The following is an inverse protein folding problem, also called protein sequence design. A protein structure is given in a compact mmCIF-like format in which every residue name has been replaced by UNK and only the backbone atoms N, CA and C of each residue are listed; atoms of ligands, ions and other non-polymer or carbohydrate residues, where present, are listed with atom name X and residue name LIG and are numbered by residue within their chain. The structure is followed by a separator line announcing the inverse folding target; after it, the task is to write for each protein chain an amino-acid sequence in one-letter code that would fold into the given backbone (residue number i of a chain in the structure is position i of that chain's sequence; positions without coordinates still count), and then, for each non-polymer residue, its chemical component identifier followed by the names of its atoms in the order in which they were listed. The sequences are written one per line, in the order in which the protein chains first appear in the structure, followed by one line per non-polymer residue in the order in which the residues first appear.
data_IF_446354125649
#
_entry.id   IF_446354125649
#
_cell.length_a   1.000
_cell.length_b   1.000
_cell.length_c   1.000
_cell.angle_alpha   90.00
_cell.angle_beta   90.00
_cell.angle_gamma   90.00
#
_symmetry.space_group_name_H-M   'P 1'
#
loop_
_entity.id
_entity.type
_entity.pdbx_description
1 polymer ?
#
# COMPACT_ATOMS: atom_id res chain seq x y z
N UNK A 1 -14.39 32.21 9.54
CA UNK A 1 -12.91 31.63 9.22
C UNK A 1 -13.14 30.53 8.51
N UNK A 2 -12.46 30.74 7.03
CA UNK A 2 -12.74 29.62 6.38
C UNK A 2 -12.07 27.97 6.94
N UNK A 3 -12.25 27.50 6.87
CA UNK A 3 -12.12 25.80 7.27
C UNK A 3 -11.46 25.58 6.27
N UNK A 4 -10.18 25.85 6.47
CA UNK A 4 -9.13 24.72 5.38
C UNK A 4 -9.11 23.21 5.73
N UNK A 5 -10.20 22.84 5.01
CA UNK A 5 -10.30 21.55 4.89
C UNK A 5 -9.31 20.72 4.61
N UNK A 6 -8.30 19.57 5.58
CA UNK A 6 -7.68 18.67 5.24
C UNK A 6 -7.78 17.68 4.15
N UNK A 7 -6.31 18.19 3.06
CA UNK A 7 -6.33 17.36 0.93
C UNK A 7 -5.51 16.16 1.42
N UNK A 8 -5.87 15.73 0.15
CA UNK A 8 -4.38 14.03 0.23
C UNK A 8 -3.80 14.72 -1.00
N UNK A 9 -2.80 14.27 -0.48
CA UNK A 9 -1.96 14.59 -1.47
C UNK A 9 -0.54 13.45 -1.64
N UNK A 10 0.62 13.23 -2.44
CA UNK A 10 1.82 12.41 -2.68
C UNK A 10 2.30 12.47 -1.43
N UNK A 11 2.98 11.62 -0.80
CA UNK A 11 3.86 11.89 0.13
C UNK A 11 5.47 12.44 -0.17
N UNK A 12 6.01 12.90 0.69
CA UNK A 12 6.93 12.93 0.29
C UNK A 12 7.85 12.93 1.69
N UNK A 13 9.56 12.60 1.50
CA UNK A 13 10.88 12.63 2.03
C UNK A 13 10.26 12.95 3.32
N UNK A 14 9.86 14.60 3.60
CA UNK A 14 10.15 15.27 5.28
C UNK A 14 8.52 15.07 5.91
N UNK A 15 8.05 14.16 5.48
CA UNK A 15 6.78 13.68 5.92
C UNK A 15 7.09 12.34 6.97
N UNK A 16 8.02 11.22 6.40
CA UNK A 16 8.82 10.54 7.37
C UNK A 16 8.47 10.49 8.77
N UNK A 17 8.75 11.72 9.50
CA UNK A 17 8.77 11.81 11.07
C UNK A 17 7.19 11.79 11.02
N UNK A 18 6.34 12.26 10.68
CA UNK A 18 4.82 12.45 10.31
C UNK A 18 4.66 11.68 10.45
N UNK A 19 4.47 10.70 9.26
CA UNK A 19 4.04 8.87 9.13
C UNK A 19 4.48 8.14 10.10
N UNK A 20 5.74 7.92 10.78
CA UNK A 20 5.71 7.51 11.50
C UNK A 20 5.47 7.76 13.09
N UNK A 21 5.22 9.27 13.33
CA UNK A 21 4.33 9.44 14.47
C UNK A 21 2.99 9.10 14.37
N UNK A 22 2.34 8.76 13.18
CA UNK A 22 0.96 8.59 12.84
C UNK A 22 0.52 7.03 13.18
N UNK A 23 1.80 6.19 12.56
CA UNK A 23 1.69 5.07 12.39
C UNK A 23 1.80 4.35 14.32
N UNK A 24 2.89 4.98 14.81
CA UNK A 24 3.16 4.17 16.46
C UNK A 24 1.80 5.11 17.24
N UNK A 25 1.41 6.10 17.24
CA UNK A 25 -0.36 6.42 17.62
C UNK A 25 -1.76 5.93 17.79
N UNK A 26 -1.35 5.04 16.41
CA UNK A 26 -3.05 3.96 15.89
C UNK A 26 -2.52 2.74 15.65
N UNK A 27 -1.06 2.40 16.37
CA UNK A 27 -0.75 0.70 16.14
C UNK A 27 -1.06 -0.41 17.07
N UNK A 28 -1.65 0.17 17.68
CA UNK A 28 -2.54 -0.55 18.91
C UNK A 28 -4.17 -0.64 19.03
N UNK A 29 -4.27 -1.51 17.50
CA UNK A 29 -5.79 -1.79 17.09
C UNK A 29 -6.50 -0.42 17.01
N UNK A 30 -6.02 0.80 16.92
CA UNK A 30 -5.98 1.81 16.34
C UNK A 30 -5.86 2.91 17.43
N UNK A 31 -5.30 2.35 18.85
CA UNK A 31 -4.87 2.96 20.12
C UNK A 31 -3.66 3.31 19.92
N UNK A 32 -3.34 4.19 20.65
CA UNK A 32 -1.74 4.70 21.00
C UNK A 32 -1.04 3.43 21.38
N UNK A 33 0.15 2.99 20.48
CA UNK A 33 0.83 2.37 20.66
C UNK A 33 2.44 2.77 21.72
N UNK A 34 2.89 4.57 21.35
CA UNK A 34 4.02 4.55 22.43
C UNK A 34 4.12 4.08 23.85
N UNK A 35 5.51 3.96 23.85
CA UNK A 35 6.06 3.21 25.05
C UNK A 35 5.72 1.69 25.31
N UNK A 36 4.96 0.91 24.46
CA UNK A 36 4.35 -0.27 24.60
C UNK A 36 5.49 -1.33 24.12
N UNK A 37 6.48 -0.80 23.24
CA UNK A 37 8.03 -1.55 22.66
C UNK A 37 9.43 -0.82 23.30
N UNK A 38 10.47 -1.20 23.16
CA UNK A 38 11.74 -0.86 23.67
C UNK A 38 11.70 0.85 22.63
N UNK A 39 11.18 0.74 21.27
CA UNK A 39 11.74 1.96 20.31
C UNK A 39 10.00 2.15 20.23
N UNK A 40 9.74 3.43 19.88
CA UNK A 40 8.68 3.45 19.46
C UNK A 40 8.42 3.72 17.83
N UNK A 41 9.60 3.22 17.56
CA UNK A 41 10.38 3.53 15.89
C UNK A 41 9.78 1.88 15.77
N UNK A 42 9.43 1.23 16.44
CA UNK A 42 9.28 -0.80 16.12
C UNK A 42 7.91 -0.51 14.83
N UNK A 43 7.09 -0.25 15.22
CA UNK A 43 5.89 -0.23 14.73
C UNK A 43 6.07 0.21 13.18
N UNK A 44 6.33 1.62 13.28
CA UNK A 44 6.23 2.09 11.70
C UNK A 44 7.56 1.83 10.92
N UNK A 45 8.78 1.25 11.97
CA UNK A 45 9.88 0.40 10.73
C UNK A 45 9.37 -1.28 10.33
N UNK A 46 8.58 -1.13 10.39
CA UNK A 46 7.61 -2.50 10.42
C UNK A 46 6.53 -2.26 9.07
N UNK A 47 5.37 -1.02 9.32
CA UNK A 47 4.35 -1.13 8.93
C UNK A 47 4.40 0.58 7.95
N UNK A 48 5.21 0.95 8.81
CA UNK A 48 4.59 2.05 7.37
C UNK A 48 6.56 2.71 6.30
N UNK A 49 7.68 2.41 7.19
CA UNK A 49 8.91 2.66 6.54
C UNK A 49 9.47 2.44 5.14
N UNK A 50 8.85 0.88 5.53
CA UNK A 50 9.67 -0.37 4.37
C UNK A 50 8.25 0.12 3.25
N UNK A 51 7.14 0.46 3.04
CA UNK A 51 6.42 1.32 1.79
C UNK A 51 7.33 2.43 1.48
N UNK A 52 7.03 3.43 2.20
CA UNK A 52 7.45 4.29 1.89
C UNK A 52 8.98 4.49 0.96
N UNK A 53 9.89 3.57 1.29
CA UNK A 53 11.15 3.20 0.85
C UNK A 53 11.28 2.55 -0.43
N UNK A 54 10.04 1.51 -0.39
CA UNK A 54 10.09 0.48 -1.80
C UNK A 54 9.08 1.07 -2.97
N UNK A 55 8.07 2.07 -2.44
CA UNK A 55 7.15 2.77 -3.46
C UNK A 55 6.53 3.67 -3.03
N UNK A 56 7.28 5.39 -2.54
CA UNK A 56 6.75 6.14 -2.49
C UNK A 56 5.56 6.76 -3.50
N UNK A 57 5.95 6.32 -4.61
CA UNK A 57 4.61 6.71 -5.97
C UNK A 57 2.94 6.22 -5.04
N UNK A 58 2.66 5.29 -4.29
CA UNK A 58 2.03 4.79 -3.89
C UNK A 58 1.38 4.86 -2.27
N UNK A 59 2.21 6.07 -1.82
CA UNK A 59 1.97 6.44 -0.53
C UNK A 59 1.58 8.05 -0.57
N UNK A 60 0.48 8.29 -0.17
CA UNK A 60 -0.60 9.31 0.20
C UNK A 60 -0.49 9.74 1.53
N UNK A 61 -0.36 11.49 1.63
CA UNK A 61 -0.83 11.90 3.62
C UNK A 61 -1.83 12.68 2.82
N UNK A 62 -3.04 12.80 4.18
CA UNK A 62 -4.37 13.65 4.75
C UNK A 62 -2.81 14.68 4.96
N UNK A 63 -3.10 15.83 4.94
CA UNK A 63 -2.69 17.64 5.19
C UNK A 63 -3.52 18.03 5.37
N UNK A 64 -3.46 18.63 7.06
CA UNK A 64 -4.03 19.37 7.38
C UNK A 64 -3.13 20.85 7.94
N UNK A 65 -3.58 22.05 6.71
CA UNK A 65 -2.44 22.86 6.84
C UNK A 65 -0.50 22.62 6.85
N UNK A 66 -0.16 22.09 6.41
CA UNK A 66 1.00 21.22 6.24
C UNK A 66 1.61 20.37 6.94
N UNK A 67 0.99 19.68 7.80
CA UNK A 67 0.95 18.76 8.51
C UNK A 67 0.19 17.33 8.07
N UNK A 68 0.87 16.02 8.08
CA UNK A 68 0.47 14.60 7.67
C UNK A 68 -0.22 15.01 9.16
N UNK A 69 -1.33 14.11 8.73
CA UNK A 69 -2.66 13.65 10.00
C UNK A 69 -3.62 12.63 9.89
N UNK A 70 -2.77 11.71 8.32
CA UNK A 70 -3.18 10.48 8.19
C UNK A 70 -2.79 9.83 7.10
N UNK A 71 -2.50 8.77 6.45
CA UNK A 71 -1.88 8.31 5.49
C UNK A 71 -2.61 6.81 5.05
N UNK A 72 -2.20 6.69 3.96
CA UNK A 72 -2.59 5.26 2.84
C UNK A 72 -0.87 5.16 2.51
N UNK A 73 -0.69 3.92 2.82
CA UNK A 73 0.46 3.33 1.89
C UNK A 73 0.53 2.19 1.52
N UNK A 74 1.06 1.49 0.76
CA UNK A 74 1.23 0.34 0.05
C UNK A 74 1.81 -0.15 -1.14
N UNK A 75 1.69 -0.89 -1.88
CA UNK A 75 2.96 -1.67 -3.10
C UNK A 75 1.58 -2.46 -3.97
N UNK A 76 1.73 -2.23 -5.13
CA UNK A 76 0.98 -2.54 -6.59
C UNK A 76 0.87 -4.33 -6.51
N UNK A 77 2.07 -4.82 -6.03
CA UNK A 77 2.86 -6.55 -5.85
C UNK A 77 3.78 -7.08 -4.53
N UNK A 78 2.69 -7.48 -3.88
CA UNK A 78 3.03 -7.50 -3.02
C UNK A 78 4.34 -8.82 -2.98
N UNK A 79 4.77 -9.69 -3.78
CA UNK A 79 5.36 -10.14 -4.09
C UNK A 79 6.71 -9.65 -4.52
N UNK A 80 6.84 -8.57 -5.49
CA UNK A 80 7.76 -7.96 -5.39
C UNK A 80 8.57 -7.38 -3.93
N UNK A 81 7.21 -6.42 -3.33
CA UNK A 81 7.80 -5.59 -2.07
C UNK A 81 8.21 -6.78 -0.96
N UNK A 82 7.68 -8.13 -1.14
CA UNK A 82 8.47 -8.84 -0.10
C UNK A 82 10.06 -9.40 -0.01
N UNK A 83 10.69 -9.59 -1.57
CA UNK A 83 11.84 -9.52 -2.38
C UNK A 83 12.07 -8.53 -1.50
N UNK A 84 11.98 -6.87 -2.15
CA UNK A 84 12.69 -5.98 -1.28
C UNK A 84 13.07 -5.48 -0.04
N UNK A 85 12.07 -5.63 0.67
CA UNK A 85 11.98 -5.97 2.48
C UNK A 85 12.97 -6.73 2.61
N UNK A 86 13.04 -8.23 2.48
CA UNK A 86 14.08 -8.90 2.59
C UNK A 86 15.61 -8.79 2.70
N UNK A 87 15.50 -8.16 0.96
CA UNK A 87 17.12 -7.60 0.34
C UNK A 87 17.48 -6.16 0.81
N UNK A 88 16.57 -5.47 1.18
CA UNK A 88 16.91 -4.14 1.08
C UNK A 88 16.78 -3.33 2.63
N UNK A 89 15.61 -4.09 2.76
CA UNK A 89 14.99 -3.20 4.32
C UNK A 89 15.64 -3.42 5.45
N UNK A 90 15.38 -4.75 5.52
CA UNK A 90 16.22 -5.66 6.32
C UNK A 90 17.50 -5.70 7.10
N UNK A 91 18.13 -5.34 5.64
CA UNK A 91 19.96 -5.56 5.79
C UNK A 91 19.76 -3.60 6.38
N UNK A 92 19.11 -2.86 6.13
CA UNK A 92 19.37 -1.47 6.65
C UNK A 92 19.05 -1.48 8.37
N UNK A 93 18.16 -2.56 8.79
CA UNK A 93 17.78 -1.89 10.15
C UNK A 93 18.45 -2.76 10.76
N UNK A 94 19.28 -4.14 10.46
CA UNK A 94 19.99 -5.25 11.33
C UNK A 94 21.06 -4.52 12.50
N UNK A 95 21.04 -3.43 12.66
CA UNK A 95 22.09 -2.71 13.63
C UNK A 95 21.23 -2.29 15.01
N UNK A 96 19.57 -2.40 14.34
CA UNK A 96 19.14 -1.33 15.06
C UNK A 96 17.66 -2.81 16.01
N UNK A 97 17.68 -3.78 15.23
CA UNK A 97 16.76 -4.91 16.08
C UNK A 97 17.55 -6.58 15.65
N UNK A 98 17.57 -7.06 16.84
CA UNK A 98 18.22 -8.17 16.81
C UNK A 98 16.77 -9.42 16.41
N UNK A 99 17.47 -10.20 15.80
CA UNK A 99 16.63 -11.50 15.33
C UNK A 99 16.27 -12.08 16.41
N UNK A 100 15.15 -12.40 16.73
CA UNK A 100 14.39 -12.72 17.94
C UNK A 100 14.58 -14.29 18.36
N UNK A 101 14.09 -14.22 19.28
CA UNK A 101 14.15 -15.92 19.73
C UNK A 101 12.91 -16.93 18.85
N UNK A 102 13.44 -18.17 18.70
CA UNK A 102 12.31 -19.30 18.64
C UNK A 102 12.70 -20.08 19.54
N UNK A 103 11.21 -20.36 19.95
CA UNK A 103 9.64 -19.14 19.71
C UNK A 103 9.84 -18.23 20.04
N UNK A 104 8.95 -17.13 19.50
CA UNK A 104 9.04 -15.59 19.98
C UNK A 104 8.61 -15.95 21.91
N UNK A 105 9.38 -15.03 22.28
CA UNK A 105 9.13 -15.21 24.41
C UNK A 105 8.40 -13.80 24.28
N UNK A 106 8.02 -12.34 24.02
CA UNK A 106 7.89 -11.44 24.30
C UNK A 106 6.64 -10.68 22.93
N UNK A 107 6.32 -9.36 23.04
CA UNK A 107 5.06 -9.14 22.29
C UNK A 107 6.39 -8.47 21.03
N UNK A 108 7.38 -8.12 21.76
CA UNK A 108 8.24 -7.60 21.09
C UNK A 108 9.13 -8.39 19.89
N UNK A 109 9.15 -9.65 20.32
CA UNK A 109 9.94 -11.20 19.82
C UNK A 109 9.07 -10.82 18.44
N UNK A 110 7.53 -11.26 18.91
CA UNK A 110 6.86 -11.44 18.46
C UNK A 110 6.69 -10.54 16.65
N UNK A 111 6.79 -8.82 17.32
CA UNK A 111 6.90 -8.40 16.43
C UNK A 111 7.75 -7.84 15.17
N UNK A 112 9.13 -8.11 15.77
CA UNK A 112 10.58 -8.89 15.17
C UNK A 112 10.16 -9.79 14.54
N UNK A 113 9.67 -10.72 15.02
CA UNK A 113 9.53 -12.23 14.09
C UNK A 113 8.63 -12.22 12.83
N UNK A 114 7.45 -11.00 12.85
CA UNK A 114 7.19 -10.58 11.54
C UNK A 114 8.06 -9.72 10.62
N UNK A 115 8.50 -9.07 11.55
CA UNK A 115 10.26 -7.95 10.38
C UNK A 115 10.91 -9.44 9.77
N UNK A 116 11.68 -10.52 10.05
CA UNK A 116 12.70 -11.08 9.85
C UNK A 116 11.45 -12.36 8.83
N UNK A 117 10.33 -12.19 8.63
CA UNK A 117 9.35 -13.26 8.07
C UNK A 117 8.47 -12.36 6.99
N UNK A 118 8.83 -11.65 6.08
CA UNK A 118 8.34 -10.57 4.98
C UNK A 118 7.34 -11.81 4.33
N UNK A 119 7.88 -13.30 3.71
CA UNK A 119 7.90 -14.10 3.51
C UNK A 119 6.01 -14.19 3.53
N UNK A 120 5.81 -14.14 4.75
CA UNK A 120 4.21 -14.55 5.49
C UNK A 120 3.36 -13.41 4.75
N UNK A 121 3.55 -12.15 3.90
CA UNK A 121 2.75 -11.70 2.88
C UNK A 121 2.37 -12.59 1.64
N UNK A 122 3.01 -13.13 1.27
CA UNK A 122 2.67 -14.43 0.49
C UNK A 122 1.45 -15.30 0.78
N UNK A 123 0.61 -15.64 -0.46
CA UNK A 123 -0.58 -16.44 -0.51
C UNK A 123 -1.04 -16.84 -1.51
N UNK A 124 -1.91 -17.55 -1.87
CA UNK A 124 -2.11 -18.64 -3.12
C UNK A 124 -3.23 -17.19 -3.89
N UNK A 125 -3.80 -16.21 -3.15
CA UNK A 125 -4.64 -15.72 -3.70
C UNK A 125 -4.38 -14.05 -3.99
N UNK A 126 -2.56 -13.98 -4.38
CA UNK A 126 -1.57 -12.64 -4.94
C UNK A 126 -2.13 -12.41 -6.00
N UNK A 127 -2.21 -13.24 -6.93
CA UNK A 127 -2.12 -13.27 -8.18
C UNK A 127 -3.46 -12.74 -8.85
N UNK A 128 -4.76 -12.45 -7.71
CA UNK A 128 -6.33 -11.81 -7.98
C UNK A 128 -6.11 -10.59 -6.74
N UNK A 129 -5.52 -10.60 -6.01
CA UNK A 129 -5.24 -9.29 -5.31
C UNK A 129 -3.84 -8.72 -5.03
N UNK A 130 -2.63 -8.49 -6.21
CA UNK A 130 -1.32 -8.61 -5.82
C UNK A 130 -1.30 -7.10 -5.03
N UNK A 131 -2.05 -6.52 -5.07
CA UNK A 131 -1.81 -5.26 -4.28
C UNK A 131 -1.97 -5.12 -2.79
N UNK A 132 -1.31 -4.50 -1.60
CA UNK A 132 -1.72 -4.27 -0.55
C UNK A 132 -1.33 -3.20 0.02
N UNK A 133 -1.99 -2.94 1.16
CA UNK A 133 -2.15 -1.46 1.58
C UNK A 133 -2.05 -1.49 3.54
N UNK A 134 -1.11 -0.48 3.76
CA UNK A 134 -1.97 0.30 5.38
C UNK A 134 -2.45 1.69 5.02
N UNK A 135 -3.19 2.21 6.08
CA UNK A 135 -4.10 3.07 6.44
C UNK A 135 -4.30 3.55 7.71
N UNK A 136 -3.72 4.62 8.38
CA UNK A 136 -4.22 5.59 9.63
C UNK A 136 -4.40 6.54 9.15
N UNK A 137 -4.84 7.18 10.51
CA UNK A 137 -5.53 8.54 10.79
C UNK A 137 -6.00 8.88 12.40
N UNK A 138 -5.47 10.13 12.72
CA UNK A 138 -5.28 10.13 13.96
C UNK A 138 -6.59 10.86 14.26
N UNK A 139 -7.18 10.22 15.53
CA UNK A 139 -8.63 10.07 15.77
C UNK A 139 -9.59 11.19 15.54
N UNK A 140 -9.06 12.39 15.56
CA UNK A 140 -9.44 13.19 15.09
C UNK A 140 -10.13 13.66 13.63
N UNK A 141 -9.47 12.94 12.63
CA UNK A 141 -9.83 12.81 11.33
C UNK A 141 -10.77 11.79 11.27
N UNK A 142 -11.04 10.88 11.71
CA UNK A 142 -11.77 9.71 11.28
C UNK A 142 -13.15 9.76 11.35
N UNK A 143 -13.67 9.04 10.88
CA UNK A 143 -15.44 9.48 10.69
C UNK A 143 -16.20 10.63 10.13
N UNK A 144 -15.31 11.18 9.66
CA UNK A 144 -15.39 11.98 8.46
C UNK A 144 -15.51 12.26 6.76
N UNK A 145 -15.28 10.37 6.27
CA UNK A 145 -14.95 10.69 4.92
C UNK A 145 -13.53 10.28 4.63
N UNK A 146 -12.55 11.03 5.16
CA UNK A 146 -11.51 11.04 4.79
C UNK A 146 -10.50 9.44 4.64
N UNK A 147 -11.05 8.46 5.56
CA UNK A 147 -10.26 7.34 5.16
C UNK A 147 -10.90 6.42 3.96
N UNK A 148 -12.37 7.15 3.38
CA UNK A 148 -12.84 5.88 1.94
C UNK A 148 -11.97 7.31 1.25
N UNK A 149 -11.55 8.35 1.22
CA UNK A 149 -11.25 9.19 -0.05
C UNK A 149 -9.45 8.98 -0.19
N UNK A 150 -9.14 8.30 0.95
CA UNK A 150 -7.31 7.63 0.97
C UNK A 150 -7.42 6.37 0.07
N UNK A 151 -8.40 5.30 0.38
CA UNK A 151 -8.11 4.28 0.25
C UNK A 151 -8.37 4.51 -1.77
N UNK A 152 -9.61 5.50 -1.81
CA UNK A 152 -9.79 5.86 -3.42
C UNK A 152 -8.89 6.35 -4.00
N UNK A 153 -7.99 6.90 -3.41
CA UNK A 153 -6.60 7.47 -4.33
C UNK A 153 -5.60 6.78 -4.33
N UNK A 154 -5.91 5.57 -3.24
CA UNK A 154 -4.77 4.59 -3.25
C UNK A 154 -5.21 2.96 -4.37
N UNK A 155 -6.44 3.35 -4.82
CA UNK A 155 -7.20 2.24 -5.42
C UNK A 155 -6.28 2.85 -6.98
N UNK A 156 -6.76 4.10 -6.99
CA UNK A 156 -6.67 5.03 -8.68
C UNK A 156 -5.46 4.70 -8.98
N UNK A 157 -4.08 5.08 -7.51
CA UNK A 157 -2.67 5.02 -8.31
C UNK A 157 -2.54 2.84 -8.20
N UNK A 158 -2.81 1.97 -8.12
CA UNK A 158 -2.42 0.60 -7.61
C UNK A 158 -3.02 0.54 -8.78
N UNK A 159 -4.11 1.03 -9.84
CA UNK A 159 -4.54 0.07 -10.83
C UNK A 159 -3.80 0.64 -11.87
N UNK A 160 -3.49 2.19 -12.13
CA UNK A 160 -2.57 3.18 -13.19
C UNK A 160 -0.94 2.12 -13.07
N UNK A 161 -0.78 1.25 -12.03
CA UNK A 161 0.85 0.32 -11.67
C UNK A 161 0.13 -0.93 -12.12
N UNK A 162 -1.01 -0.74 -12.49
CA UNK A 162 -1.35 -2.43 -13.04
C UNK A 162 -1.92 -3.53 -12.11
N UNK A 163 -2.10 -2.87 -11.15
CA UNK A 163 -2.75 -3.53 -10.55
C UNK A 163 -4.02 -4.09 -10.14
N UNK A 164 -4.97 -5.61 -10.03
CA UNK A 164 -6.29 -5.89 -11.06
C UNK A 164 -7.32 -6.49 -9.67
N UNK A 165 -6.48 -6.17 -8.27
CA UNK A 165 -7.27 -6.30 -7.21
C UNK A 165 -6.17 -6.07 -5.59
N UNK A 166 -7.07 -5.79 -4.52
CA UNK A 166 -5.82 -4.67 -3.47
C UNK A 166 -6.66 -6.01 -2.66
N UNK A 167 -6.02 -6.19 -1.53
CA UNK A 167 -6.34 -6.93 -0.12
C UNK A 167 -5.45 -5.98 0.51
N UNK A 168 -5.93 -6.61 1.87
CA UNK A 168 -6.50 -6.24 3.36
C UNK A 168 -5.56 -7.29 4.50
N UNK A 169 -4.97 -7.20 5.40
CA UNK A 169 -5.04 -8.46 6.55
C UNK A 169 -5.19 -8.05 7.48
N UNK A 170 -6.65 -8.06 8.54
CA UNK A 170 -7.03 -7.45 9.44
C UNK A 170 -7.03 -7.89 10.72
N UNK A 171 -6.30 -7.75 11.93
CA UNK A 171 -6.90 -8.40 13.22
C UNK A 171 -8.35 -8.51 13.23
N UNK A 172 -8.85 -10.13 13.26
CA UNK A 172 -10.27 -9.97 13.52
C UNK A 172 -11.27 -10.15 14.42
N UNK A 173 -10.61 -9.07 15.80
CA UNK A 173 -10.57 -8.48 16.95
C UNK A 173 -11.11 -7.14 16.30
N UNK A 174 -10.48 -7.06 15.82
CA UNK A 174 -10.69 -5.32 14.88
C UNK A 174 -11.61 -4.78 13.92
N UNK A 175 -13.63 -5.06 14.65
CA UNK A 175 -14.38 -4.94 14.31
C UNK A 175 -14.68 -3.34 13.35
N UNK A 176 -14.46 -2.48 14.11
CA UNK A 176 -14.36 -1.29 13.24
C UNK A 176 -13.34 -1.10 12.23
N UNK A 177 -12.21 -1.85 11.96
CA UNK A 177 -11.45 -1.89 10.60
C UNK A 177 -12.66 -2.53 9.58
N UNK A 178 -12.92 -4.22 10.10
CA UNK A 178 -13.54 -5.04 9.16
C UNK A 178 -14.65 -4.23 8.73
N UNK A 179 -15.24 -3.90 9.52
CA UNK A 179 -16.97 -3.13 9.06
C UNK A 179 -16.35 -1.74 8.12
N UNK A 180 -15.38 -0.98 8.02
CA UNK A 180 -14.62 -0.03 7.35
C UNK A 180 -14.43 -0.49 5.70
N UNK A 181 -13.98 -2.32 6.05
CA UNK A 181 -13.26 -2.21 4.59
C UNK A 181 -14.34 -2.37 4.02
N UNK A 182 -15.63 -3.62 4.73
CA UNK A 182 -16.54 -3.91 4.29
C UNK A 182 -17.32 -2.84 3.68
N UNK A 183 -17.30 -1.52 4.31
CA UNK A 183 -18.29 -0.90 3.62
C UNK A 183 -17.52 0.15 2.17
N UNK A 184 -16.10 -0.13 2.31
CA UNK A 184 -15.40 -0.07 0.83
C UNK A 184 -15.23 -1.03 -0.19
N UNK A 185 -16.53 -2.36 0.16
CA UNK A 185 -16.68 -3.09 -1.11
C UNK A 185 -15.89 -4.53 -1.04
N UNK A 186 -14.95 -4.33 0.47
CA UNK A 186 -13.83 -5.77 0.29
C UNK A 186 -15.13 -7.26 1.06
N UNK A 187 -14.23 -7.70 0.03
CA UNK A 187 -15.59 -8.99 0.89
C UNK A 187 -14.40 -10.47 1.45
N UNK A 188 -14.90 -11.21 1.93
CA UNK A 188 -13.92 -11.87 2.81
C UNK A 188 -13.50 -12.77 2.22
N UNK A 189 -12.02 -13.06 2.08
CA UNK A 189 -11.21 -14.04 1.08
C UNK A 189 -10.87 -15.24 2.06
N UNK A 190 -10.97 -16.60 1.58
CA UNK A 190 -10.37 -17.60 2.17
C UNK A 190 -9.00 -17.63 2.15
N UNK A 191 -8.53 -17.83 3.51
CA UNK A 191 -6.91 -18.24 3.83
C UNK A 191 -7.26 -18.95 4.67
N UNK A 192 -6.38 -20.51 4.03
CA UNK A 192 -6.14 -21.18 5.01
C UNK A 192 -4.76 -20.82 6.02
N UNK A 193 -5.26 -21.08 7.59
CA UNK A 193 -4.68 -20.82 8.89
C UNK A 193 -4.58 -19.43 8.98
N UNK A 194 -5.26 -18.56 8.97
CA UNK A 194 -4.98 -17.11 9.04
C UNK A 194 -4.88 -16.58 10.01
N UNK A 195 -4.63 -17.61 11.52
CA UNK A 195 -3.45 -16.75 12.35
C UNK A 195 -4.33 -15.68 13.60
N UNK A 196 -5.33 -15.80 13.10
CA UNK A 196 -6.29 -14.85 13.63
C UNK A 196 -6.71 -13.59 13.17
N UNK A 197 -6.29 -13.49 11.85
CA UNK A 197 -6.61 -11.85 11.46
C UNK A 197 -7.43 -12.32 10.09
N UNK A 198 -8.38 -12.04 9.49
CA UNK A 198 -9.22 -12.21 8.18
C UNK A 198 -8.59 -11.22 6.78
N UNK A 199 -8.44 -11.98 6.04
CA UNK A 199 -8.11 -11.66 4.63
C UNK A 199 -9.21 -10.90 4.10
N UNK A 200 -9.49 -9.93 3.52
CA UNK A 200 -10.21 -9.14 3.24
C UNK A 200 -9.72 -8.38 1.44
N UNK A 201 -10.78 -8.73 0.31
CA UNK A 201 -10.04 -8.10 -0.87
C UNK A 201 -11.02 -7.40 -1.65
N UNK A 202 -10.54 -6.79 -2.78
CA UNK A 202 -11.27 -5.91 -3.77
C UNK A 202 -10.52 -5.68 -4.78
N UNK A 203 -11.77 -6.17 -6.27
CA UNK A 203 -10.90 -6.46 -7.22
C UNK A 203 -10.66 -4.86 -7.61
N UNK A 204 -9.98 -3.97 -8.36
CA UNK A 204 -10.09 -2.80 -8.68
C UNK A 204 -10.14 -2.54 -10.67
N UNK A 205 -11.04 -1.85 -10.68
CA UNK A 205 -11.66 -1.17 -11.93
C UNK A 205 -10.40 -1.14 -12.91
N UNK A 206 -10.04 -1.85 -13.48
CA UNK A 206 -8.62 -1.58 -14.66
C UNK A 206 -9.09 -0.22 -15.91
N UNK A 207 -8.44 0.52 -15.46
CA UNK A 207 -8.53 1.92 -16.68
C UNK A 207 -7.99 1.16 -17.84
N UNK A 208 -8.64 0.64 -18.73
CA UNK A 208 -8.15 0.69 -19.99
C UNK A 208 -7.86 1.94 -20.72
N UNK A 209 -6.88 2.30 -20.83
CA UNK A 209 -6.32 3.00 -21.76
C UNK A 209 -6.85 2.92 -22.93
N UNK A 210 -7.41 3.63 -23.87
CA UNK A 210 -7.57 2.90 -25.37
C UNK A 210 -6.63 3.27 -26.17
N UNK A 211 -6.37 1.85 -26.20
CA UNK A 211 -5.49 1.32 -27.64
C UNK A 211 -5.18 2.17 -28.70
N UNK A 212 -4.50 3.17 -28.82
CA UNK A 212 -4.34 4.28 -29.89
C UNK A 212 -3.49 3.31 -30.94
N UNK A 213 -4.97 2.81 -31.56
CA UNK A 213 -4.34 1.66 -33.08
C UNK A 213 -4.15 2.55 -34.09
N UNK A 214 -2.43 3.22 -33.71
CA UNK A 214 -1.72 4.07 -34.77
C UNK A 214 -2.37 3.08 -36.34
N UNK A 215 -3.62 3.30 -36.96
CA UNK A 215 -3.94 2.62 -38.61
C UNK A 215 -2.91 3.00 -39.31
N UNK A 216 -1.98 2.47 -39.86
CA UNK A 216 -0.68 2.50 -40.70
C UNK A 216 -1.81 2.47 -41.97
N UNK A 217 -2.07 3.55 -42.42
CA UNK A 217 -2.85 3.74 -44.04
C UNK A 217 -1.46 3.16 -44.70
N UNK A 218 -1.88 2.52 -45.03
CA UNK A 218 -1.55 1.49 -46.62
C UNK A 218 -1.20 2.68 -47.86
N UNK A 219 -0.06 3.26 -48.40
CA UNK A 219 0.08 3.88 -49.39
C UNK A 219 0.40 2.65 -50.35
N UNK A 220 -0.52 2.44 -51.24
CA UNK A 220 -0.35 2.19 -52.60
C UNK A 220 0.46 3.15 -53.40
N UNK A 221 1.43 1.84 -54.07
CA UNK A 221 2.39 2.92 -54.73
C UNK A 221 1.41 3.00 -56.51
N UNK A 222 1.73 4.14 -56.60
CA UNK A 222 0.95 4.43 -57.60
C UNK A 222 1.79 3.66 -59.32
N UNK A 223 1.39 3.06 -60.39
CA UNK A 223 2.02 2.36 -61.06
C UNK A 223 2.36 3.84 -62.14
N UNK A 224 3.29 3.89 -62.46
CA UNK A 224 3.47 4.86 -63.64
C UNK A 224 3.74 3.70 -64.95
N UNK A 225 2.91 4.12 -65.73
CA UNK A 225 3.42 3.66 -67.07
C UNK A 225 4.28 4.75 -67.87
N UNK A 226 4.81 4.00 -69.52
CA UNK A 226 4.89 4.15 -70.52
C UNK A 226 5.50 5.58 -70.63
N UNK A 227 6.74 5.58 -71.26
CA UNK A 227 6.60 6.46 -72.41
C UNK A 227 8.05 5.98 -72.97
N UNK A 228 8.99 5.02 -73.88
CA UNK A 228 9.22 5.32 -75.33
C UNK A 228 9.62 7.03 -76.05
N UNK A 229 10.78 6.56 -76.41
CA UNK A 229 11.48 6.88 -77.57
C UNK A 229 13.14 7.42 -77.98
N UNK A 230 13.78 6.75 -78.21
CA UNK A 230 15.01 7.40 -79.55
C UNK A 230 15.75 7.97 -79.32
N UNK A 231 17.15 8.00 -79.42
CA UNK A 231 17.93 7.92 -80.57
C UNK A 231 19.18 7.49 -80.33
#
# INVERSE_FOLDING_TARGET
MLHVSAFIRPYHEQDLAAVYAICVQTADGGADARGKYRSDDLMPDLFAGPYVFAEPALAFVLDDRGHPVGYVLGTADTAAFARAYRERWIPRLSGRYPVPPQPPVTPEDQMLALHYRPERLLWPGLPEYPAHLHIDLLPAFQGVGYGRSLIETFFAAAARAGAVGVHVCVVAGNVKAVGFYRHLGFGTLMVDEPGGVLYLGRKLLLIRHPSTTRTQSERRPDAEEDAEKAA
#
